data_IF_744355835206
#
_entry.id   IF_744355835206
#
_cell.length_a   1.000
_cell.length_b   1.000
_cell.length_c   1.000
_cell.angle_alpha   90.00
_cell.angle_beta   90.00
_cell.angle_gamma   90.00
#
_symmetry.space_group_name_H-M   'P 1'
#
loop_
_entity.id
_entity.type
_entity.pdbx_description
1 polymer ?
#
# COMPACT_ATOMS: atom_id res chain seq x y z
N UNK A 1 9.69 -2.46 -16.58
CA UNK A 1 8.38 -1.49 -16.10
C UNK A 1 8.71 -0.53 -14.86
N UNK A 2 8.80 0.33 -14.64
CA UNK A 2 9.50 1.09 -14.38
C UNK A 2 8.45 1.43 -12.71
N UNK A 3 8.64 1.78 -11.77
CA UNK A 3 7.78 1.43 -10.47
C UNK A 3 7.96 3.28 -9.56
N UNK A 4 6.99 3.83 -9.58
CA UNK A 4 6.94 5.41 -8.90
C UNK A 4 6.08 5.43 -7.90
N UNK A 5 6.14 6.39 -7.06
CA UNK A 5 5.90 6.60 -6.34
C UNK A 5 3.61 6.62 -6.24
N UNK A 6 3.26 6.90 -7.60
CA UNK A 6 1.66 7.04 -7.58
C UNK A 6 1.24 5.59 -7.39
N UNK A 7 2.37 4.83 -8.79
CA UNK A 7 1.90 3.06 -8.54
C UNK A 7 1.43 2.47 -7.32
N UNK A 8 2.98 2.80 -5.99
CA UNK A 8 2.82 2.00 -5.07
C UNK A 8 1.65 2.79 -4.41
N UNK A 9 0.99 3.70 -4.40
CA UNK A 9 0.40 4.62 -3.49
C UNK A 9 -1.16 3.88 -4.07
N UNK A 10 -1.38 3.95 -5.85
CA UNK A 10 -2.78 3.25 -5.82
C UNK A 10 -2.69 1.48 -5.56
N UNK A 11 -1.60 0.98 -5.35
CA UNK A 11 -1.80 -0.57 -5.09
C UNK A 11 -2.15 -0.22 -3.42
N UNK A 12 -1.83 0.36 -2.50
CA UNK A 12 -2.40 0.81 -1.28
C UNK A 12 -3.80 1.09 -1.34
N UNK A 13 -3.88 2.16 -1.91
CA UNK A 13 -5.12 2.30 -2.08
C UNK A 13 -6.54 1.38 -2.94
N UNK A 14 -5.95 0.39 -3.59
CA UNK A 14 -6.76 -0.48 -4.13
C UNK A 14 -6.80 -1.48 -2.82
N UNK A 15 -5.82 -1.99 -1.90
CA UNK A 15 -5.94 -2.65 -1.16
C UNK A 15 -7.12 -2.22 -0.01
N UNK A 16 -6.72 -0.71 0.32
CA UNK A 16 -7.97 -0.29 1.31
C UNK A 16 -8.87 0.03 1.13
N UNK A 17 -9.20 -0.25 -0.85
CA UNK A 17 -10.88 0.02 -0.86
C UNK A 17 -11.23 -1.20 -1.39
N UNK A 18 -10.45 -1.97 -0.42
CA UNK A 18 -10.56 -3.71 -1.06
C UNK A 18 -11.30 -4.09 -2.47
N UNK A 19 -10.15 -3.78 -3.15
CA UNK A 19 -10.21 -4.15 -4.84
C UNK A 19 -9.21 -5.10 -5.17
N UNK A 20 -8.24 -5.11 -4.15
CA UNK A 20 -7.58 -6.37 -4.13
C UNK A 20 -7.28 -6.96 -2.43
N UNK A 21 -6.80 -8.22 -2.42
CA UNK A 21 -6.85 -8.73 -1.32
C UNK A 21 -4.92 -8.40 -0.54
N UNK A 22 -4.87 -8.52 0.95
CA UNK A 22 -3.92 -8.66 1.01
C UNK A 22 -2.41 -9.17 0.56
N UNK A 23 -2.93 -11.04 0.15
CA UNK A 23 -2.46 -11.66 -0.93
C UNK A 23 -1.86 -11.21 -1.81
N UNK A 24 -2.94 -10.57 -2.06
CA UNK A 24 -2.35 -9.80 -3.89
C UNK A 24 -1.34 -8.81 -3.85
N UNK A 25 -1.47 -7.97 -2.58
CA UNK A 25 -0.60 -7.19 -2.63
C UNK A 25 0.68 -7.33 -2.23
N UNK A 26 0.53 -8.45 -1.22
CA UNK A 26 1.99 -8.90 -1.05
C UNK A 26 2.60 -9.35 -2.28
N UNK A 27 2.15 -10.30 -3.21
CA UNK A 27 2.56 -10.49 -4.43
C UNK A 27 2.96 -9.73 -5.43
N UNK A 28 2.56 -8.41 -5.18
CA UNK A 28 2.34 -7.48 -6.13
C UNK A 28 3.90 -6.87 -5.88
N UNK A 29 3.51 -6.90 -4.45
CA UNK A 29 4.88 -6.16 -3.90
C UNK A 29 6.37 -6.75 -3.90
N UNK A 30 6.43 -8.36 -3.57
CA UNK A 30 7.39 -9.60 -3.83
C UNK A 30 7.90 -9.02 -5.36
N UNK A 31 7.31 -9.31 -6.42
CA UNK A 31 7.71 -9.27 -7.47
C UNK A 31 8.51 -7.72 -8.04
N UNK A 32 7.13 -6.49 -7.49
CA UNK A 32 8.15 -5.35 -7.74
C UNK A 32 9.95 -5.36 -7.07
N UNK A 33 10.12 -6.06 -6.12
CA UNK A 33 11.59 -6.01 -5.34
C UNK A 33 12.04 -6.70 -6.10
N UNK A 34 11.49 -7.91 -6.85
CA UNK A 34 12.69 -8.94 -7.38
C UNK A 34 13.04 -8.39 -9.21
N UNK A 35 11.99 -7.99 -10.03
CA UNK A 35 12.09 -7.89 -10.86
C UNK A 35 11.71 -6.61 -11.11
N UNK A 36 10.91 -5.29 -10.63
CA UNK A 36 11.13 -4.17 -11.55
C UNK A 36 12.15 -3.26 -10.96
N UNK A 37 11.82 -1.98 -11.86
CA UNK A 37 13.09 -0.79 -12.13
C UNK A 37 11.82 0.20 -10.84
N UNK A 38 12.84 0.58 -10.26
CA UNK A 38 12.41 1.87 -8.95
C UNK A 38 12.50 3.43 -9.78
N UNK A 39 11.78 4.01 -9.77
CA UNK A 39 12.49 5.53 -10.22
C UNK A 39 13.82 5.84 -9.34
N UNK A 40 14.42 6.60 -9.50
CA UNK A 40 15.82 6.56 -9.61
C UNK A 40 16.08 8.02 -8.49
N UNK A 41 14.50 8.53 -8.76
CA UNK A 41 14.44 9.52 -7.60
C UNK A 41 13.94 9.33 -6.54
N UNK A 42 13.41 8.35 -6.11
CA UNK A 42 12.71 7.95 -4.81
C UNK A 42 13.09 6.51 -4.85
N UNK A 43 14.06 6.02 -5.12
CA UNK A 43 14.48 4.13 -5.08
C UNK A 43 14.31 4.25 -3.70
N UNK A 44 15.09 4.41 -2.54
CA UNK A 44 15.52 4.30 -1.42
C UNK A 44 14.05 4.33 -0.91
N UNK A 45 13.27 4.94 -1.09
CA UNK A 45 12.11 5.35 -0.36
C UNK A 45 10.96 4.29 -0.58
N UNK A 46 10.81 3.75 -2.27
CA UNK A 46 9.92 3.14 -2.84
C UNK A 46 10.54 1.67 -2.26
N UNK A 47 12.12 1.43 -2.02
CA UNK A 47 12.35 -0.02 -1.99
C UNK A 47 12.07 -0.68 -0.45
N UNK A 48 12.29 0.46 0.78
CA UNK A 48 11.89 0.51 1.85
C UNK A 48 10.28 0.06 1.97
N UNK A 49 9.26 0.78 1.23
CA UNK A 49 7.87 1.20 1.57
C UNK A 49 7.63 -0.45 0.69
N UNK A 50 7.92 -1.02 -0.59
CA UNK A 50 7.84 -2.00 -1.27
C UNK A 50 8.23 -3.41 -0.88
N UNK A 51 9.41 -2.82 0.29
CA UNK A 51 9.85 -4.40 1.26
C UNK A 51 9.41 -4.68 2.13
N UNK A 52 8.39 -3.54 2.39
CA UNK A 52 7.35 -3.88 4.00
C UNK A 52 6.52 -4.37 3.33
N UNK A 53 5.63 -3.97 2.33
CA UNK A 53 4.75 -4.38 1.64
C UNK A 53 4.48 -6.07 1.54
N UNK A 54 6.04 -6.59 1.02
CA UNK A 54 5.80 -7.65 0.77
C UNK A 54 6.18 -8.85 2.19
N UNK A 55 5.88 -8.00 2.72
CA UNK A 55 5.62 -8.66 4.71
C UNK A 55 4.38 -8.36 5.32
N UNK A 56 3.62 -7.81 4.75
CA UNK A 56 2.46 -7.56 5.17
C UNK A 56 1.41 -8.79 5.54
N UNK A 57 2.08 -9.81 5.09
CA UNK A 57 1.15 -11.22 5.76
C UNK A 57 2.08 -11.85 6.52
N UNK A 58 3.03 -11.56 6.61
CA UNK A 58 4.01 -12.51 7.72
C UNK A 58 3.62 -11.55 9.17
N UNK A 59 3.03 -12.77 10.21
CA UNK A 59 2.40 -12.27 11.60
C UNK A 59 3.29 -10.76 12.32
N UNK A 60 5.01 -11.25 12.17
CA UNK A 60 5.41 -10.33 12.94
C UNK A 60 5.93 -9.19 12.30
N UNK A 61 5.35 -8.85 11.37
CA UNK A 61 5.85 -7.39 10.58
C UNK A 61 4.34 -7.16 9.65
N UNK A 62 3.29 -7.59 9.97
CA UNK A 62 1.65 -7.08 9.59
C UNK A 62 1.72 -5.48 9.64
N UNK A 63 0.82 -5.11 8.76
CA UNK A 63 1.02 -3.68 8.46
C UNK A 63 -0.70 -2.99 9.06
N UNK A 64 -0.56 -2.17 9.81
CA UNK A 64 -1.46 -1.96 10.35
C UNK A 64 -1.70 -0.51 9.68
N UNK A 65 -2.85 -0.23 10.37
CA UNK A 65 -3.39 1.14 9.72
C UNK A 65 -2.75 2.64 9.87
N UNK A 66 -2.38 2.63 10.95
CA UNK A 66 -0.85 3.50 10.88
C UNK A 66 0.47 3.39 9.86
N UNK A 67 0.31 2.43 9.59
CA UNK A 67 1.22 2.07 8.83
C UNK A 67 0.72 2.41 6.99
N UNK A 68 -0.17 1.95 6.92
CA UNK A 68 -0.69 2.68 5.38
C UNK A 68 -0.78 3.71 5.73
N UNK A 69 -1.10 4.42 6.50
CA UNK A 69 -0.86 6.39 6.73
C UNK A 69 -0.24 6.56 6.24
N UNK A 70 1.41 6.52 6.91
CA UNK A 70 2.70 6.84 7.18
C UNK A 70 3.37 6.43 5.78
N UNK A 71 2.70 5.24 5.26
CA UNK A 71 3.08 4.99 3.66
C UNK A 71 2.82 5.73 2.36
N UNK A 72 1.47 6.17 3.18
CA UNK A 72 0.84 7.32 1.94
C UNK A 72 1.31 8.17 2.20
N UNK A 73 1.67 9.16 3.35
CA UNK A 73 2.24 10.44 3.35
C UNK A 73 3.46 10.78 3.10
N UNK A 74 4.34 9.35 2.96
CA UNK A 74 5.67 9.38 2.51
C UNK A 74 5.89 9.62 1.04
N UNK A 75 5.07 8.89 0.41
CA UNK A 75 4.83 8.65 -1.20
C UNK A 75 3.87 10.33 -1.73
N UNK A 76 3.48 10.78 -0.73
CA UNK A 76 2.67 12.12 -1.52
C UNK A 76 1.68 12.40 -1.21
N UNK A 77 1.01 11.84 0.07
CA UNK A 77 -0.66 11.42 -0.27
C UNK A 77 -1.34 12.01 0.81
N UNK A 78 -2.22 12.74 0.91
CA UNK A 78 -2.59 13.03 2.07
C UNK A 78 -3.76 11.63 2.42
N UNK A 79 -4.01 11.37 3.85
CA UNK A 79 -5.17 10.22 4.15
C UNK A 79 -6.21 10.96 4.94
N UNK A 80 -7.34 10.65 4.58
CA UNK A 80 -8.33 11.20 5.11
C UNK A 80 -9.80 10.36 5.30
N UNK A 81 -10.23 10.08 6.08
CA UNK A 81 -11.21 8.75 6.25
C UNK A 81 -12.48 9.84 7.08
N UNK A 82 -13.04 9.27 6.09
CA UNK A 82 -15.39 9.63 5.99
C UNK A 82 -15.80 8.70 6.63
N UNK A 83 -16.43 9.22 7.92
CA UNK A 83 -17.15 8.08 8.44
C UNK A 83 -18.54 8.54 8.62
N UNK A 84 -19.31 7.85 8.02
CA UNK A 84 -21.16 8.16 8.15
C UNK A 84 -21.86 6.97 8.66
N UNK A 85 -23.44 7.37 9.39
CA UNK A 85 -23.66 6.28 10.25
C UNK A 85 -24.37 5.92 9.07
N UNK A 86 -24.67 4.14 8.76
CA UNK A 86 -25.00 3.24 8.47
C UNK A 86 -26.40 3.35 8.68
N UNK A 87 -27.41 3.19 7.17
CA UNK A 87 -28.56 3.65 7.09
C UNK A 87 -29.15 2.89 7.91
N UNK A 88 -30.21 2.46 8.77
CA UNK A 88 -30.67 1.85 9.96
C UNK A 88 -31.71 0.77 8.85
N UNK A 89 -32.39 1.14 8.17
CA UNK A 89 -32.98 0.16 7.19
C UNK A 89 -32.27 -0.82 6.08
N UNK A 90 -30.42 -1.09 6.05
CA UNK A 90 -29.84 -1.93 6.04
C UNK A 90 -30.15 -3.18 6.30
N UNK A 91 -31.12 -3.62 6.99
CA UNK A 91 -30.95 -4.75 7.76
C UNK A 91 -32.44 -5.53 7.76
#
# INVERSE_FOLDING_TARGET
MKVNRQMVALKLMDYLHHRITLPQLVDWAEWAVMDADFDARDMNLLREIVGRLGLADVRAFGMTWDDCENYLSRLGYRVSVNVSEAPVAAF
#
